data_IF_100436355679
#
_entry.id   IF_100436355679
#
_cell.length_a   1.000
_cell.length_b   1.000
_cell.length_c   1.000
_cell.angle_alpha   90.00
_cell.angle_beta   90.00
_cell.angle_gamma   90.00
#
_symmetry.space_group_name_H-M   'P 1'
#
loop_
_entity.id
_entity.type
_entity.pdbx_description
1 polymer ?
#
# COMPACT_ATOMS: atom_id res chain seq x y z
N UNK A 1 2.01 -10.25 27.14
CA UNK A 1 3.01 -8.97 26.70
C UNK A 1 2.35 -7.60 26.75
N UNK A 2 2.30 -6.59 27.68
CA UNK A 2 1.84 -5.20 27.32
C UNK A 2 2.90 -4.21 27.02
N UNK A 3 2.93 -4.04 25.74
CA UNK A 3 3.56 -2.92 24.85
C UNK A 3 3.35 -1.84 25.29
N UNK A 4 4.35 -1.46 25.73
CA UNK A 4 4.19 0.31 26.32
C UNK A 4 3.11 1.36 25.24
N UNK A 5 2.17 2.41 25.29
CA UNK A 5 1.78 3.19 24.31
C UNK A 5 2.68 3.57 23.29
N UNK A 6 4.12 3.80 23.78
CA UNK A 6 5.13 4.53 22.86
C UNK A 6 6.00 3.52 21.69
N UNK A 7 5.96 2.32 22.70
CA UNK A 7 6.26 1.28 21.86
C UNK A 7 5.19 0.63 20.59
N UNK A 8 4.01 0.19 20.71
CA UNK A 8 3.21 0.75 20.07
C UNK A 8 3.17 1.36 18.74
N UNK A 9 3.35 2.86 18.83
CA UNK A 9 3.42 4.02 18.11
C UNK A 9 4.29 3.64 17.11
N UNK A 10 5.76 3.73 17.75
CA UNK A 10 7.17 3.32 16.79
C UNK A 10 6.59 2.27 16.18
N UNK A 11 6.12 1.45 16.70
CA UNK A 11 6.03 -0.18 15.57
C UNK A 11 5.36 -0.06 14.59
N UNK A 12 4.09 0.62 14.88
CA UNK A 12 3.02 0.75 13.72
C UNK A 12 3.71 2.01 12.72
N UNK A 13 4.63 3.46 13.00
CA UNK A 13 5.50 3.95 12.46
C UNK A 13 6.89 3.09 11.48
N UNK A 14 7.23 2.13 11.96
CA UNK A 14 8.41 1.46 11.04
C UNK A 14 7.59 0.59 10.45
N UNK A 15 6.45 -0.33 10.74
CA UNK A 15 5.33 -1.03 9.50
C UNK A 15 5.05 -0.52 8.47
N UNK A 16 4.49 0.87 8.65
CA UNK A 16 4.52 2.08 7.58
C UNK A 16 5.61 2.06 7.18
N UNK A 17 6.34 2.30 7.44
CA UNK A 17 8.00 3.10 6.41
C UNK A 17 8.38 2.01 5.86
N UNK A 18 8.76 0.66 5.87
CA UNK A 18 8.85 -0.46 5.46
C UNK A 18 8.00 -0.76 4.32
N UNK A 19 6.55 -0.46 4.78
CA UNK A 19 5.45 -0.65 3.72
C UNK A 19 5.25 0.61 2.41
N UNK A 20 6.09 1.64 2.76
CA UNK A 20 6.23 2.61 1.89
C UNK A 20 7.34 2.19 0.70
N UNK A 21 8.48 1.86 1.58
CA UNK A 21 9.72 1.15 0.32
C UNK A 21 9.34 0.23 -0.28
N UNK A 22 8.62 -0.97 -0.40
CA UNK A 22 7.84 -1.90 -0.85
C UNK A 22 6.94 -0.94 -1.94
N UNK A 23 6.22 -0.27 -1.32
CA UNK A 23 5.40 0.31 -2.36
C UNK A 23 6.42 0.93 -3.45
N UNK A 24 6.86 1.72 -3.62
CA UNK A 24 8.01 2.62 -3.97
C UNK A 24 8.66 1.46 -4.78
N UNK A 25 9.13 0.15 -4.33
CA UNK A 25 9.57 -0.52 -5.43
C UNK A 25 8.67 -0.91 -6.29
N UNK A 26 7.70 -1.50 -5.70
CA UNK A 26 6.21 -2.20 -6.67
C UNK A 26 5.96 -1.07 -7.83
N UNK A 27 5.67 0.26 -7.24
CA UNK A 27 5.40 1.15 -8.40
C UNK A 27 6.38 1.38 -9.64
N UNK A 28 7.76 1.05 -8.93
CA UNK A 28 9.10 1.70 -9.82
C UNK A 28 8.79 0.31 -10.83
N UNK A 29 8.55 -0.75 -10.65
CA UNK A 29 8.44 -2.18 -11.43
C UNK A 29 7.18 -1.98 -11.97
N UNK A 30 5.49 -1.56 -11.76
CA UNK A 30 4.92 -1.72 -12.50
C UNK A 30 4.42 -0.59 -13.63
N UNK A 31 5.22 0.44 -13.45
CA UNK A 31 5.49 1.79 -14.20
C UNK A 31 6.21 1.53 -15.57
N UNK A 32 6.66 0.51 -15.58
CA UNK A 32 7.87 -0.18 -17.09
C UNK A 32 6.52 -0.85 -17.82
N UNK A 33 5.55 -1.06 -17.57
CA UNK A 33 4.60 -2.03 -18.39
C UNK A 33 4.11 -1.14 -19.26
N UNK A 34 4.28 0.64 -19.10
CA UNK A 34 3.80 1.65 -19.93
C UNK A 34 4.77 1.85 -20.75
N UNK A 35 5.84 2.04 -20.49
CA UNK A 35 6.90 1.98 -21.81
C UNK A 35 7.60 0.92 -22.33
N UNK A 36 8.05 -0.09 -21.49
CA UNK A 36 8.77 -1.48 -22.03
C UNK A 36 8.19 -2.87 -21.88
N UNK A 37 7.50 -3.87 -22.49
CA UNK A 37 7.12 -4.92 -22.28
C UNK A 37 8.04 -5.89 -21.58
N UNK A 38 8.59 -5.91 -22.62
CA UNK A 38 10.02 -6.98 -22.29
C UNK A 38 10.84 -6.35 -20.88
N UNK A 39 11.09 -4.74 -20.38
CA UNK A 39 11.49 -4.63 -19.06
C UNK A 39 10.72 -5.08 -17.48
N UNK A 40 9.16 -5.01 -18.42
CA UNK A 40 8.33 -5.51 -17.31
C UNK A 40 8.36 -7.13 -16.58
N UNK A 41 8.50 -7.67 -18.14
CA UNK A 41 8.21 -9.09 -17.91
C UNK A 41 9.73 -9.27 -17.48
N UNK A 42 10.65 -9.05 -17.53
CA UNK A 42 12.11 -9.29 -16.94
C UNK A 42 11.74 -9.17 -15.63
N UNK A 43 11.68 -8.19 -15.06
CA UNK A 43 11.77 -7.76 -13.76
C UNK A 43 10.71 -8.43 -12.97
N UNK A 44 9.74 -7.97 -13.63
CA UNK A 44 8.34 -9.05 -12.85
C UNK A 44 8.73 -10.73 -12.91
N UNK A 45 9.29 -11.77 -13.86
CA UNK A 45 9.89 -13.28 -13.88
C UNK A 45 10.97 -12.91 -13.13
N UNK A 46 11.73 -11.86 -12.41
CA UNK A 46 13.12 -11.88 -11.52
C UNK A 46 12.15 -11.81 -10.11
N UNK A 47 11.56 -11.08 -9.84
CA UNK A 47 10.63 -10.78 -8.48
C UNK A 47 9.97 -12.45 -8.50
N UNK A 48 9.43 -12.99 -9.39
CA UNK A 48 8.45 -14.16 -9.17
C UNK A 48 9.73 -15.57 -9.10
N UNK A 49 10.82 -15.54 -9.82
CA UNK A 49 11.77 -16.48 -9.81
C UNK A 49 12.64 -16.90 -9.14
N UNK A 50 13.44 -14.88 -8.23
CA UNK A 50 14.19 -15.50 -7.34
C UNK A 50 14.29 -15.93 -5.82
N UNK A 51 14.73 -16.75 -5.76
CA UNK A 51 14.74 -17.65 -4.10
C UNK A 51 14.73 -16.64 -2.92
N UNK A 52 15.34 -15.24 -2.92
CA UNK A 52 15.87 -14.90 -1.84
C UNK A 52 14.13 -13.47 -1.86
N UNK A 53 13.62 -13.20 -3.15
CA UNK A 53 12.43 -12.33 -3.02
C UNK A 53 11.49 -13.75 -2.55
N UNK A 54 11.36 -14.97 -3.15
CA UNK A 54 10.27 -15.78 -2.86
C UNK A 54 10.18 -15.92 -1.53
N UNK A 55 11.33 -16.69 -0.96
CA UNK A 55 11.46 -17.67 0.47
C UNK A 55 11.50 -16.87 1.37
N UNK A 56 11.88 -15.19 1.80
CA UNK A 56 12.43 -14.35 2.53
C UNK A 56 12.06 -13.07 2.31
N UNK A 57 11.91 -12.26 1.32
CA UNK A 57 11.57 -10.85 1.23
C UNK A 57 10.08 -11.29 0.97
N UNK A 58 9.17 -11.93 0.76
CA UNK A 58 7.75 -11.90 0.37
C UNK A 58 7.26 -12.42 1.72
N UNK A 59 8.05 -13.50 2.65
CA UNK A 59 7.03 -13.93 4.06
C UNK A 59 7.19 -12.53 4.88
N UNK A 60 8.27 -11.84 4.85
CA UNK A 60 8.67 -10.81 5.32
C UNK A 60 7.47 -9.59 5.14
N UNK A 61 6.99 -9.13 3.84
CA UNK A 61 6.32 -8.54 3.08
C UNK A 61 4.47 -8.85 3.49
N UNK A 62 4.07 -9.98 3.60
CA UNK A 62 3.18 -10.13 4.08
C UNK A 62 2.77 -10.34 5.82
N UNK A 63 4.05 -10.72 6.76
CA UNK A 63 4.53 -10.52 7.77
C UNK A 63 4.05 -9.10 8.08
N UNK A 64 4.59 -7.95 7.76
CA UNK A 64 4.57 -6.66 7.76
C UNK A 64 2.96 -6.35 7.28
N UNK A 65 2.55 -6.30 6.36
CA UNK A 65 1.09 -5.83 5.86
C UNK A 65 0.26 -6.35 6.89
N UNK A 66 0.10 -7.59 7.16
CA UNK A 66 -0.46 -8.25 8.80
C UNK A 66 -0.55 -7.50 9.71
N UNK A 67 1.29 -7.49 10.28
CA UNK A 67 1.05 -6.25 11.67
C UNK A 67 0.62 -5.17 11.11
N UNK A 68 1.08 -4.96 10.23
CA UNK A 68 0.52 -3.26 10.03
C UNK A 68 -1.24 -2.93 10.21
N UNK A 69 -1.81 -3.61 9.54
CA UNK A 69 -3.10 -3.85 9.80
C UNK A 69 -3.58 -4.48 10.97
N UNK A 70 -2.97 -5.09 12.00
CA UNK A 70 -3.27 -5.95 13.05
C UNK A 70 -2.95 -4.43 14.39
N UNK A 71 -2.37 -4.00 14.41
CA UNK A 71 -1.61 -3.03 15.18
C UNK A 71 -2.81 -1.64 14.72
N UNK A 72 -2.84 -1.00 13.76
CA UNK A 72 -3.93 -0.27 12.77
C UNK A 72 -5.11 -0.53 13.73
N UNK A 73 -5.92 -1.52 13.60
CA UNK A 73 -6.86 -2.23 14.64
C UNK A 73 -7.01 -1.29 16.15
N UNK A 74 -5.58 -2.43 16.53
CA UNK A 74 -5.23 -2.28 18.13
C UNK A 74 -5.25 -0.99 18.59
N UNK A 75 -4.86 -0.06 17.89
CA UNK A 75 -4.61 1.29 17.98
C UNK A 75 -5.84 2.32 17.97
N UNK A 76 -6.53 1.92 16.73
CA UNK A 76 -8.14 2.13 16.43
C UNK A 76 -8.83 1.87 17.42
N UNK A 77 -9.01 0.96 18.47
CA UNK A 77 -9.83 0.66 19.12
C UNK A 77 -9.84 1.52 20.43
N UNK A 78 -8.45 0.89 20.75
CA UNK A 78 -7.24 2.04 21.83
C UNK A 78 -8.06 3.44 22.16
N UNK A 79 -7.52 4.18 20.92
CA UNK A 79 -8.12 5.28 20.67
C UNK A 79 -9.99 5.92 20.68
N UNK A 80 -10.67 4.79 20.37
CA UNK A 80 -12.12 4.78 20.56
C UNK A 80 -12.51 4.75 22.57
N UNK A 81 -11.83 3.24 22.71
CA UNK A 81 -12.14 3.56 24.06
C UNK A 81 -11.75 4.39 24.83
N UNK A 82 -10.46 5.22 24.86
CA UNK A 82 -10.20 5.92 25.63
C UNK A 82 -10.46 7.82 25.68
N UNK A 83 -11.94 7.75 24.60
CA UNK A 83 -12.73 8.72 24.66
C UNK A 83 -13.65 8.46 25.39
N UNK A 84 -14.16 8.40 26.41
CA UNK A 84 -14.85 8.38 27.92
C UNK A 84 -15.74 9.31 27.89
N UNK A 85 -16.35 10.49 27.13
CA UNK A 85 -16.73 11.81 26.71
C UNK A 85 -17.33 11.79 25.30
N UNK A 86 -18.55 11.36 24.65
CA UNK A 86 -18.99 12.20 23.40
C UNK A 86 -19.05 13.32 23.64
N UNK A 87 -18.30 14.26 23.52
CA UNK A 87 -17.92 15.88 23.49
C UNK A 87 -19.61 16.26 22.67
N UNK A 88 -20.39 17.13 23.67
CA UNK A 88 -21.77 17.42 23.28
C UNK A 88 -21.85 18.27 21.97
N UNK A 89 -20.29 19.50 21.51
CA UNK A 89 -19.28 20.10 20.88
C UNK A 89 -18.41 19.35 20.52
N UNK A 90 -18.17 18.73 19.63
CA UNK A 90 -17.06 18.46 18.93
C UNK A 90 -16.57 19.23 18.12
N UNK A 91 -15.58 20.60 18.06
CA UNK A 91 -14.72 21.22 17.19
C UNK A 91 -13.70 20.45 16.50
N UNK A 92 -14.05 19.24 15.91
CA UNK A 92 -12.93 18.02 15.61
C UNK A 92 -12.31 18.52 14.55
N UNK A 93 -12.49 19.94 13.96
CA UNK A 93 -11.28 20.59 12.52
C UNK A 93 -10.65 21.21 13.53
N UNK A 94 -10.72 21.65 14.58
CA UNK A 94 -10.02 22.88 15.19
C UNK A 94 -8.32 22.01 16.20
N UNK A 95 -8.24 20.86 15.82
CA UNK A 95 -7.32 19.92 16.44
C UNK A 95 -6.59 18.88 15.42
N UNK A 96 -7.40 18.20 14.45
CA UNK A 96 -6.97 17.27 13.33
C UNK A 96 -7.63 17.22 12.37
N UNK A 97 -6.90 17.06 11.44
CA UNK A 97 -7.11 16.57 9.78
C UNK A 97 -8.46 16.02 9.73
N UNK A 98 -9.01 16.16 8.73
CA UNK A 98 -9.97 15.29 7.85
C UNK A 98 -9.48 13.53 8.13
N UNK A 99 -7.65 13.69 7.01
CA UNK A 99 -7.45 12.09 6.80
C UNK A 99 -7.36 11.36 8.38
N UNK A 100 -6.82 12.53 9.11
CA UNK A 100 -6.47 11.62 10.15
C UNK A 100 -7.64 10.66 11.37
N UNK A 101 -8.87 11.75 11.02
CA UNK A 101 -9.89 11.37 11.66
C UNK A 101 -10.43 10.48 10.80
N UNK A 102 -10.08 9.64 9.81
CA UNK A 102 -10.98 8.74 8.86
C UNK A 102 -9.99 7.81 8.43
N UNK A 103 -8.60 7.77 9.26
CA UNK A 103 -7.53 6.40 8.61
C UNK A 103 -8.53 4.93 8.73
N UNK A 104 -9.16 4.97 9.67
CA UNK A 104 -9.70 3.70 9.54
C UNK A 104 -10.25 3.58 8.53
N UNK A 105 -11.28 4.61 7.81
CA UNK A 105 -12.08 4.03 6.22
C UNK A 105 -11.35 4.05 5.03
N UNK A 106 -9.76 4.85 5.08
CA UNK A 106 -8.61 4.66 4.22
C UNK A 106 -8.60 3.41 4.20
N UNK A 107 -7.90 2.92 5.33
CA UNK A 107 -6.77 1.50 5.82
C UNK A 107 -7.94 0.24 5.63
N UNK A 108 -9.38 0.52 5.57
CA UNK A 108 -10.34 -0.46 5.42
C UNK A 108 -10.18 -0.34 3.84
N UNK A 109 -10.88 0.34 3.04
CA UNK A 109 -10.36 0.71 1.78
C UNK A 109 -9.71 -0.51 1.12
N UNK A 110 -8.32 0.17 1.40
CA UNK A 110 -6.87 -0.54 0.93
C UNK A 110 -6.92 -1.91 1.27
N UNK A 111 -7.43 -2.47 2.60
CA UNK A 111 -7.39 -3.76 2.94
C UNK A 111 -8.08 -4.81 2.41
N UNK A 112 -9.74 -4.09 1.52
CA UNK A 112 -10.71 -4.38 0.77
C UNK A 112 -9.96 -4.80 -0.78
N UNK A 113 -9.15 -3.74 -1.40
CA UNK A 113 -8.21 -3.49 -2.19
C UNK A 113 -7.22 -4.21 -2.64
N UNK A 114 -6.60 -4.97 -1.48
CA UNK A 114 -5.58 -5.63 -0.99
C UNK A 114 -5.90 -7.28 -2.01
N UNK A 115 -7.42 -7.59 -0.99
CA UNK A 115 -7.89 -9.21 -1.51
C UNK A 115 -8.22 -8.74 -3.11
N UNK A 116 -8.94 -7.71 -3.08
CA UNK A 116 -8.73 -7.82 -5.22
C UNK A 116 -7.36 -7.69 -5.52
N UNK A 117 -6.14 -7.57 -5.19
CA UNK A 117 -5.51 -7.61 -5.93
C UNK A 117 -4.48 -8.99 -5.65
N UNK A 118 -4.43 -9.11 -4.93
CA UNK A 118 -4.33 -10.65 -4.24
C UNK A 118 -5.16 -11.75 -5.46
N UNK A 119 -6.21 -11.61 -5.57
CA UNK A 119 -7.37 -12.42 -6.25
C UNK A 119 -6.67 -11.94 -7.85
N UNK A 120 -6.38 -11.19 -8.21
CA UNK A 120 -6.33 -11.08 -9.75
C UNK A 120 -4.41 -11.40 -10.19
N UNK A 121 -3.92 -11.22 -8.95
CA UNK A 121 -2.44 -11.00 -9.28
C UNK A 121 -1.45 -12.53 -8.86
N UNK A 122 -1.67 -12.13 -7.54
CA UNK A 122 -0.79 -13.22 -6.23
C UNK A 122 -1.44 -14.59 -6.09
N UNK A 123 -2.84 -14.89 -6.04
CA UNK A 123 -3.67 -15.95 -6.07
C UNK A 123 -3.08 -17.27 -7.86
N UNK A 124 -4.00 -16.49 -8.79
CA UNK A 124 -3.11 -17.23 -9.97
C UNK A 124 -1.91 -17.24 -10.10
N UNK A 125 -0.78 -16.41 -9.47
CA UNK A 125 0.67 -17.14 -9.26
C UNK A 125 1.04 -18.23 -8.72
N UNK A 126 0.52 -18.20 -7.29
CA UNK A 126 0.51 -19.25 -6.49
C UNK A 126 -0.03 -20.15 -7.09
N UNK A 127 -1.09 -20.60 -8.05
CA UNK A 127 -1.43 -21.54 -8.21
C UNK A 127 -1.05 -22.22 -9.61
N UNK A 128 -0.47 -21.39 -10.70
CA UNK A 128 0.69 -21.52 -11.45
C UNK A 128 1.71 -22.06 -11.10
N UNK A 129 2.23 -21.75 -9.88
CA UNK A 129 3.49 -22.53 -9.61
C UNK A 129 3.49 -23.79 -8.70
N UNK A 130 2.37 -23.52 -7.91
CA UNK A 130 2.63 -24.64 -6.59
C UNK A 130 1.53 -25.67 -7.08
N UNK A 131 -0.01 -25.08 -7.55
CA UNK A 131 -1.13 -26.10 -7.64
C UNK A 131 -0.70 -26.51 -8.93
N UNK A 132 -0.67 -26.12 -10.03
CA UNK A 132 -0.71 -26.64 -11.39
C UNK A 132 0.71 -26.87 -11.44
N UNK A 133 1.43 -26.20 -11.31
CA UNK A 133 2.95 -26.42 -11.59
C UNK A 133 3.46 -26.49 -12.79
N UNK A 134 2.93 -25.38 -13.48
CA UNK A 134 3.37 -24.82 -15.15
C UNK A 134 4.65 -24.95 -14.99
N UNK A 135 5.39 -25.09 -16.69
CA UNK A 135 6.84 -24.53 -17.10
C UNK A 135 6.87 -23.17 -16.72
N UNK A 136 8.03 -22.86 -16.19
CA UNK A 136 8.23 -21.05 -16.14
C UNK A 136 7.97 -20.65 -17.37
N UNK A 137 7.51 -19.29 -17.31
CA UNK A 137 7.35 -18.59 -18.97
C UNK A 137 7.60 -17.32 -18.65
N UNK A 138 9.03 -16.50 -18.86
CA UNK A 138 9.47 -15.29 -18.39
C UNK A 138 7.87 -14.20 -19.17
N UNK A 139 7.76 -14.44 -20.34
CA UNK A 139 6.71 -13.60 -20.86
C UNK A 139 5.70 -13.50 -20.69
N UNK A 140 5.05 -14.11 -19.78
CA UNK A 140 3.20 -14.20 -19.25
C UNK A 140 3.05 -12.95 -18.61
N UNK A 141 3.98 -11.97 -17.48
CA UNK A 141 3.27 -11.09 -16.70
C UNK A 141 2.37 -9.93 -17.48
N UNK A 142 3.23 -9.10 -18.78
CA UNK A 142 2.73 -8.26 -18.83
C UNK A 142 1.11 -8.21 -19.99
N UNK A 143 0.94 -9.86 -20.24
CA UNK A 143 -0.53 -9.89 -20.88
C UNK A 143 -1.37 -10.43 -19.80
N UNK A 144 -0.94 -11.12 -18.73
CA UNK A 144 -1.66 -11.25 -17.40
C UNK A 144 -2.03 -9.77 -16.93
N UNK A 145 -1.03 -8.93 -16.98
CA UNK A 145 -1.42 -7.39 -16.54
C UNK A 145 -2.21 -6.48 -16.93
N UNK A 146 -2.05 -6.52 -18.29
CA UNK A 146 -3.10 -5.97 -19.62
C UNK A 146 -4.96 -7.01 -19.56
N UNK A 147 -4.75 -8.11 -19.22
CA UNK A 147 -6.00 -8.44 -19.51
C UNK A 147 -6.56 -8.35 -18.26
N UNK A 148 -5.93 -8.15 -17.03
CA UNK A 148 -7.04 -7.61 -15.85
C UNK A 148 -7.42 -5.95 -16.22
N UNK A 149 -7.09 -5.88 -16.81
CA UNK A 149 -7.44 -3.86 -17.08
C UNK A 149 -8.15 -3.75 -17.88
N UNK A 150 -8.51 -4.53 -18.71
CA UNK A 150 -9.90 -4.32 -19.92
C UNK A 150 -11.07 -4.14 -19.49
N UNK A 151 -11.45 -4.32 -18.28
CA UNK A 151 -12.43 -4.58 -17.36
C UNK A 151 -12.64 -2.95 -17.27
N UNK A 152 -13.64 -2.01 -17.27
CA UNK A 152 -13.76 -0.60 -16.60
C UNK A 152 -14.04 -1.05 -15.46
N UNK A 153 -14.92 -1.57 -15.09
CA UNK A 153 -15.19 -1.95 -13.02
C UNK A 153 -14.30 -1.87 -12.64
N UNK A 154 -12.97 -2.87 -12.80
CA UNK A 154 -11.37 -3.16 -12.12
C UNK A 154 -10.22 -2.16 -12.24
N UNK A 155 -10.49 -1.11 -13.54
CA UNK A 155 -9.98 0.25 -13.48
C UNK A 155 -10.78 0.56 -12.66
N UNK A 156 -11.80 1.29 -12.62
CA UNK A 156 -12.81 2.20 -11.46
C UNK A 156 -11.99 1.89 -10.18
N UNK A 157 -12.33 0.84 -9.36
CA UNK A 157 -11.86 0.18 -8.50
C UNK A 157 -10.78 0.51 -8.16
N UNK A 158 -9.52 -0.02 -8.86
CA UNK A 158 -8.06 0.01 -8.87
C UNK A 158 -8.14 1.60 -8.20
N UNK A 159 -8.37 2.34 -9.59
CA UNK A 159 -8.48 4.14 -9.29
C UNK A 159 -9.09 4.69 -7.88
N UNK A 160 -9.93 3.73 -7.75
CA UNK A 160 -10.53 4.63 -6.10
C UNK A 160 -9.84 3.86 -5.24
N UNK A 161 -9.16 3.14 -4.90
CA UNK A 161 -8.52 2.52 -4.27
C UNK A 161 -7.10 3.62 -4.09
N UNK A 162 -6.57 3.63 -5.27
CA UNK A 162 -5.78 4.45 -5.12
C UNK A 162 -5.70 5.80 -4.25
N UNK A 163 -6.86 6.47 -4.82
CA UNK A 163 -7.42 7.23 -4.10
C UNK A 163 -6.91 7.64 -3.03
N UNK A 164 -7.87 6.26 -2.37
CA UNK A 164 -7.79 6.35 -0.87
C UNK A 164 -6.60 5.82 -0.38
N UNK A 165 -5.60 5.69 -0.97
CA UNK A 165 -3.87 5.16 -0.36
C UNK A 165 -3.30 6.04 -0.57
N UNK A 166 -3.56 7.32 -1.38
CA UNK A 166 -3.15 8.53 -1.48
C UNK A 166 -3.49 9.40 -0.14
N UNK A 167 -4.30 9.31 0.15
CA UNK A 167 -5.34 9.86 1.44
C UNK A 167 -4.58 9.45 2.93
N UNK A 168 -4.28 7.99 3.08
CA UNK A 168 -3.75 7.33 3.67
C UNK A 168 -2.41 7.70 4.12
N UNK A 169 -1.32 7.33 2.97
CA UNK A 169 -0.10 7.82 2.70
C UNK A 169 -0.06 9.54 3.30
N UNK A 170 -1.04 10.47 2.67
CA UNK A 170 -0.62 12.00 3.24
C UNK A 170 -0.47 12.11 4.63
N UNK A 171 -1.30 11.55 5.47
CA UNK A 171 -1.53 11.35 6.53
C UNK A 171 -0.05 10.70 7.62
N UNK A 172 -0.56 9.33 6.85
CA UNK A 172 0.38 7.56 7.75
C UNK A 172 1.81 8.00 7.72
N UNK A 173 2.17 8.60 6.35
CA UNK A 173 3.33 9.34 6.02
C UNK A 173 4.95 9.64 7.02
N UNK A 174 3.97 10.89 6.88
CA UNK A 174 4.25 11.84 7.60
C UNK A 174 4.34 12.11 9.09
N UNK A 175 3.49 11.00 9.86
CA UNK A 175 2.93 11.00 10.82
C UNK A 175 4.09 10.10 11.40
N UNK A 176 4.50 8.80 10.28
CA UNK A 176 5.42 7.88 10.61
C UNK A 176 7.11 8.73 11.36
N UNK A 177 7.33 9.39 10.49
CA UNK A 177 8.61 9.99 10.83
C UNK A 177 8.66 10.94 11.72
N UNK A 178 7.44 11.57 12.12
CA UNK A 178 7.54 12.04 13.55
C UNK A 178 7.65 10.93 14.92
N UNK A 179 7.05 9.78 14.63
CA UNK A 179 6.92 8.50 16.03
C UNK A 179 8.17 8.14 16.12
N UNK A 180 8.96 7.80 15.05
CA UNK A 180 10.07 8.33 15.24
C UNK A 180 11.36 8.74 15.81
N UNK A 181 10.72 9.81 16.25
CA UNK A 181 11.25 10.90 16.83
C UNK A 181 12.11 11.71 15.76
N UNK A 182 11.45 12.27 14.44
CA UNK A 182 12.13 13.38 13.41
C UNK A 182 11.14 14.24 13.30
N UNK A 183 10.91 14.63 14.37
CA UNK A 183 10.26 16.11 14.30
C UNK A 183 11.23 17.42 14.98
N UNK A 184 11.42 17.85 14.38
CA UNK A 184 12.74 18.82 14.21
C UNK A 184 12.95 19.32 12.69
N UNK A 185 14.54 20.37 12.45
CA UNK A 185 14.09 21.41 11.35
C UNK A 185 14.22 20.89 10.13
N UNK A 186 14.31 19.73 10.43
CA UNK A 186 13.67 18.51 8.77
C UNK A 186 12.20 18.42 8.82
N UNK A 187 11.46 18.50 9.50
CA UNK A 187 10.68 18.25 9.45
C UNK A 187 9.60 18.54 7.98
N UNK A 188 9.92 20.02 8.02
CA UNK A 188 9.57 20.94 7.08
C UNK A 188 9.70 20.45 5.30
N UNK A 189 11.58 19.83 5.36
CA UNK A 189 11.47 18.72 3.94
C UNK A 189 10.71 17.82 3.97
N UNK A 190 10.82 16.26 5.11
CA UNK A 190 9.89 15.40 4.91
C UNK A 190 8.66 15.52 5.36
N UNK A 191 8.06 16.77 5.54
CA UNK A 191 6.12 17.18 4.71
C UNK A 191 6.17 17.17 3.24
N UNK A 192 7.13 17.98 2.93
CA UNK A 192 7.17 18.41 1.65
C UNK A 192 7.44 17.00 0.58
N UNK A 193 8.20 16.22 1.21
CA UNK A 193 8.60 14.79 1.04
C UNK A 193 7.53 13.67 0.36
N UNK A 194 6.97 13.52 1.78
CA UNK A 194 5.53 13.04 2.15
C UNK A 194 4.57 13.20 1.52
N UNK A 195 4.22 14.32 1.12
CA UNK A 195 3.13 14.80 0.78
C UNK A 195 3.42 14.38 -1.02
N UNK A 196 4.55 15.02 -1.64
CA UNK A 196 4.47 14.58 -2.78
C UNK A 196 4.50 13.38 -3.18
N UNK A 197 4.64 11.98 -2.40
CA UNK A 197 4.82 10.89 -2.52
C UNK A 197 3.87 10.35 -2.73
N UNK A 198 2.52 10.96 -1.85
CA UNK A 198 1.36 10.67 -1.60
C UNK A 198 0.37 10.92 -2.81
N UNK A 199 0.90 12.06 -3.16
CA UNK A 199 0.16 12.44 -4.80
C UNK A 199 0.77 11.68 -5.99
N UNK A 200 1.91 11.70 -6.00
CA UNK A 200 2.87 11.25 -7.40
C UNK A 200 2.42 9.69 -7.33
N UNK A 201 2.43 8.85 -6.06
CA UNK A 201 2.92 7.13 -6.20
C UNK A 201 1.34 6.76 -6.77
N UNK A 202 0.29 7.16 -6.16
CA UNK A 202 -1.33 6.92 -6.21
C UNK A 202 -1.40 7.70 -7.55
N UNK A 203 -1.46 8.74 -8.03
CA UNK A 203 -1.85 9.22 -9.80
C UNK A 203 -0.96 8.21 -10.19
N UNK A 204 0.38 7.93 -10.30
CA UNK A 204 0.96 6.74 -11.00
C UNK A 204 0.28 5.98 -11.32
N UNK A 205 -0.11 5.28 -10.24
CA UNK A 205 -1.05 3.67 -10.33
C UNK A 205 -1.84 3.77 -10.90
N UNK A 206 -3.03 5.22 -10.66
CA UNK A 206 -4.23 5.52 -11.49
C UNK A 206 -3.92 5.77 -13.02
N UNK A 207 -2.83 6.19 -13.75
CA UNK A 207 -2.13 6.50 -14.90
C UNK A 207 -1.92 5.05 -15.44
N UNK A 208 -1.20 4.00 -14.97
CA UNK A 208 -1.08 2.85 -15.39
C UNK A 208 -2.14 1.85 -15.83
N UNK A 209 -3.30 2.18 -14.83
CA UNK A 209 -4.24 1.47 -15.18
C UNK A 209 -5.62 1.77 -16.08
N UNK A 210 -5.78 3.43 -15.93
CA UNK A 210 -5.95 3.79 -17.30
C UNK A 210 -5.08 4.02 -18.62
N UNK A 211 -4.25 4.03 -18.48
CA UNK A 211 -2.84 3.23 -19.81
C UNK A 211 -3.47 2.04 -20.29
N UNK A 212 -3.74 1.28 -19.52
CA UNK A 212 -3.49 0.07 -20.24
C UNK A 212 -5.37 -0.15 -20.31
N UNK A 213 -5.99 0.33 -20.14
CA UNK A 213 -7.32 0.61 -20.16
C UNK A 213 -8.04 0.88 -21.67
N UNK A 214 -6.81 2.13 -21.68
CA UNK A 214 -7.42 2.64 -23.45
C UNK A 214 -6.35 1.63 -24.58
N UNK A 215 -5.46 1.32 -24.15
CA UNK A 215 -4.35 0.75 -24.75
C UNK A 215 -4.60 -0.88 -25.09
N UNK A 216 -5.33 -1.51 -24.54
CA UNK A 216 -5.68 -2.75 -24.41
C UNK A 216 -6.82 -3.20 -25.83
#
# INVERSE_FOLDING_TARGET
MYLTSILRKVAMALSGLFLVVFLAQHFTINITSVFSEETFNFLSHFMGTNPLVQFVLQPILIFGVVFHFVMGFILEIQNRKSRRVSYVSFKGSANADWTSRNMIVSGLVILSFLGLHFYDFWIPEINYKYIEILPEDPNRYYHELVHKFHSPIRVSLYSLSFIFLGLHLYHGFSSSFQSVGLNNKFSIVINKFTTAFSVLIPVGFVYIAIYHYINS
#
